data_IF_141394621144
#
_entry.id   IF_141394621144
#
_cell.length_a   1.000
_cell.length_b   1.000
_cell.length_c   1.000
_cell.angle_alpha   90.00
_cell.angle_beta   90.00
_cell.angle_gamma   90.00
#
_symmetry.space_group_name_H-M   'P 1'
#
loop_
_entity.id
_entity.type
_entity.pdbx_description
1 polymer ?
#
# COMPACT_ATOMS: atom_id res chain seq x y z
N UNK A 1 64.93 54.33 10.55
CA UNK A 1 64.00 53.76 11.48
C UNK A 1 62.79 53.63 10.68
N UNK A 2 62.41 52.42 10.25
CA UNK A 2 60.93 52.70 9.04
C UNK A 2 60.46 51.56 9.94
N UNK A 3 59.12 51.99 10.09
CA UNK A 3 58.09 51.12 10.64
C UNK A 3 57.18 50.09 9.43
N UNK A 4 57.42 49.43 9.45
CA UNK A 4 56.72 48.47 8.10
C UNK A 4 55.03 48.08 8.84
N UNK A 5 54.15 48.93 8.62
CA UNK A 5 52.77 48.77 9.18
C UNK A 5 52.35 47.24 8.12
N UNK A 6 51.87 46.04 8.72
CA UNK A 6 51.42 44.82 8.32
C UNK A 6 50.08 45.20 7.93
N UNK A 7 49.38 45.01 7.07
CA UNK A 7 47.80 44.79 7.00
C UNK A 7 47.26 43.57 6.83
N UNK A 8 46.29 43.11 7.90
CA UNK A 8 45.59 41.88 7.98
C UNK A 8 44.35 42.19 7.36
N UNK A 9 44.43 41.20 6.36
CA UNK A 9 43.11 41.02 5.41
C UNK A 9 41.98 40.18 6.03
N UNK A 10 41.09 40.54 7.11
CA UNK A 10 40.32 39.44 7.28
C UNK A 10 39.49 39.04 5.89
N UNK A 11 39.56 37.62 5.52
CA UNK A 11 38.83 36.83 4.78
C UNK A 11 37.01 36.73 5.01
N UNK A 12 36.38 37.25 4.84
CA UNK A 12 34.49 36.22 4.85
C UNK A 12 34.72 35.99 4.29
N UNK A 13 34.34 34.73 4.87
CA UNK A 13 34.13 32.85 4.32
C UNK A 13 32.62 33.48 4.65
N UNK A 14 32.01 33.25 3.27
CA UNK A 14 30.44 33.22 2.79
C UNK A 14 30.32 31.34 3.05
N UNK A 15 29.94 31.00 4.29
CA UNK A 15 29.34 29.47 4.51
C UNK A 15 28.15 29.14 3.64
N UNK A 16 27.77 29.44 2.80
CA UNK A 16 26.65 28.76 1.53
C UNK A 16 26.45 27.29 2.37
N UNK A 17 25.15 27.29 3.37
CA UNK A 17 24.12 26.45 3.80
C UNK A 17 23.30 26.21 2.88
N UNK A 18 24.10 24.89 2.45
CA UNK A 18 23.47 24.05 1.21
C UNK A 18 22.38 23.65 2.15
N UNK A 19 21.08 23.82 1.77
CA UNK A 19 19.15 23.18 2.04
C UNK A 19 18.84 22.22 1.32
N UNK A 20 19.64 21.18 1.76
CA UNK A 20 19.29 19.77 1.04
C UNK A 20 17.96 19.47 1.65
N UNK A 21 17.03 20.08 1.09
CA UNK A 21 15.22 19.48 1.13
C UNK A 21 15.54 18.00 1.07
N UNK A 22 15.17 17.51 1.73
CA UNK A 22 14.51 15.79 1.51
C UNK A 22 12.76 16.11 0.63
N UNK A 23 13.35 16.49 -0.48
CA UNK A 23 11.96 16.38 -1.43
C UNK A 23 11.79 14.37 -1.02
N UNK A 24 10.79 13.89 -0.45
CA UNK A 24 9.82 12.88 -0.67
C UNK A 24 9.43 12.41 -1.57
N UNK A 25 10.25 11.21 -2.46
CA UNK A 25 9.54 11.50 -3.43
C UNK A 25 8.07 10.84 -3.82
N UNK A 26 7.56 11.71 -4.69
CA UNK A 26 6.51 11.68 -4.94
C UNK A 26 5.44 9.98 -5.18
N UNK A 27 4.53 9.83 -4.11
CA UNK A 27 4.06 8.72 -4.63
C UNK A 27 2.99 8.66 -5.38
N UNK A 28 2.99 7.64 -6.37
CA UNK A 28 2.27 7.56 -7.27
C UNK A 28 1.07 6.44 -7.35
N UNK A 29 0.00 6.55 -7.54
CA UNK A 29 -0.90 5.30 -7.41
C UNK A 29 -1.46 4.63 -8.43
N UNK A 30 -0.76 3.97 -8.94
CA UNK A 30 -0.64 3.12 -10.18
C UNK A 30 -2.08 1.99 -10.32
N UNK A 31 -2.52 2.09 -9.37
CA UNK A 31 -3.85 0.85 -9.00
C UNK A 31 -4.36 0.23 -7.47
N UNK A 32 -4.93 -0.56 -7.65
CA UNK A 32 -5.53 -0.76 -6.05
C UNK A 32 -5.64 -2.32 -5.39
N UNK A 33 -5.77 -2.61 -4.53
CA UNK A 33 -6.37 -3.94 -3.71
C UNK A 33 -7.96 -4.21 -3.60
N UNK A 34 -8.02 -5.09 -3.67
CA UNK A 34 -9.29 -5.67 -3.28
C UNK A 34 -9.31 -7.23 -2.55
N UNK A 35 -10.34 -7.27 -1.91
CA UNK A 35 -10.78 -8.35 -1.06
C UNK A 35 -12.05 -9.25 -1.60
N UNK A 36 -11.66 -10.50 -1.95
CA UNK A 36 -12.88 -11.41 -1.86
C UNK A 36 -12.64 -12.41 -1.60
N UNK A 37 -13.56 -13.63 -1.54
CA UNK A 37 -13.49 -15.18 -1.02
C UNK A 37 -13.67 -16.02 -2.18
N UNK A 38 -12.96 -17.18 -1.75
CA UNK A 38 -13.35 -18.47 -2.71
C UNK A 38 -14.24 -19.22 -2.62
N UNK A 39 -14.64 -20.29 -3.06
CA UNK A 39 -15.74 -21.02 -2.70
C UNK A 39 -16.06 -21.62 -0.95
N UNK A 40 -14.64 -21.46 -0.50
CA UNK A 40 -14.75 -22.14 0.72
C UNK A 40 -14.71 -21.04 1.90
N UNK A 41 -14.89 -19.78 1.76
CA UNK A 41 -15.14 -18.53 2.10
C UNK A 41 -13.59 -17.89 2.64
N UNK A 42 -12.60 -18.27 1.48
CA UNK A 42 -10.98 -18.56 2.26
C UNK A 42 -10.64 -17.07 1.55
N UNK A 43 -9.75 -16.19 2.16
CA UNK A 43 -9.52 -14.70 1.03
C UNK A 43 -8.50 -14.97 0.02
N UNK A 44 -9.15 -13.96 -0.86
CA UNK A 44 -8.40 -14.05 -2.15
C UNK A 44 -8.23 -12.35 -2.11
N UNK A 45 -7.24 -11.66 -2.91
CA UNK A 45 -6.73 -10.60 -2.66
C UNK A 45 -7.06 -10.43 -4.25
N UNK A 46 -7.55 -9.32 -4.83
CA UNK A 46 -7.62 -8.94 -5.65
C UNK A 46 -7.01 -7.92 -5.96
N UNK A 47 -6.01 -7.99 -7.10
CA UNK A 47 -4.85 -6.93 -8.05
C UNK A 47 -4.67 -6.52 -8.86
N UNK A 48 -5.60 -5.28 -8.91
CA UNK A 48 -5.81 -4.45 -9.98
C UNK A 48 -4.11 -3.14 -10.28
N UNK A 49 -3.85 -3.94 -11.53
CA UNK A 49 -2.49 -2.78 -12.02
C UNK A 49 -2.80 -1.61 -13.18
N UNK A 50 -2.94 -0.61 -12.94
CA UNK A 50 -3.45 0.28 -14.59
C UNK A 50 -2.26 0.20 -15.60
N UNK A 51 -1.45 0.76 -15.00
CA UNK A 51 0.00 1.04 -16.05
C UNK A 51 1.52 0.28 -15.31
N UNK A 52 1.96 -0.24 -16.14
CA UNK A 52 3.46 -1.14 -15.52
C UNK A 52 2.96 -1.85 -15.09
N UNK A 53 2.01 -2.35 -14.00
CA UNK A 53 1.85 -3.66 -13.58
C UNK A 53 2.71 -3.67 -12.09
N UNK A 54 1.71 -4.30 -11.27
CA UNK A 54 1.97 -4.61 -9.80
C UNK A 54 3.53 -5.51 -9.57
N UNK A 55 4.01 -5.67 -8.84
CA UNK A 55 5.81 -6.71 -8.24
C UNK A 55 5.03 -6.73 -7.18
N UNK A 56 4.89 -6.75 -6.29
CA UNK A 56 5.12 -6.60 -4.75
C UNK A 56 3.75 -6.79 -4.27
N UNK A 57 2.85 -7.67 -3.35
CA UNK A 57 1.71 -7.57 -2.72
C UNK A 57 2.56 -7.69 -1.02
N UNK A 58 2.12 -6.91 -0.41
CA UNK A 58 2.08 -7.29 1.04
C UNK A 58 0.88 -7.62 2.30
N UNK A 59 0.79 -8.63 3.67
CA UNK A 59 -0.10 -8.21 4.25
C UNK A 59 0.25 -8.14 5.66
N UNK A 60 -0.07 -6.94 6.43
CA UNK A 60 -0.08 -6.64 7.79
C UNK A 60 -1.10 -7.32 8.60
N UNK A 61 -0.98 -7.04 10.10
CA UNK A 61 -2.07 -7.47 10.97
C UNK A 61 -2.42 -5.56 11.11
N UNK A 62 -3.75 -5.33 11.31
CA UNK A 62 -4.33 -4.17 11.24
C UNK A 62 -4.17 -4.01 13.19
N UNK A 63 -3.40 -3.10 13.75
CA UNK A 63 -3.28 -3.09 15.04
C UNK A 63 -3.79 -1.79 15.60
N UNK A 64 -4.70 -1.20 16.10
CA UNK A 64 -5.59 -0.45 17.43
C UNK A 64 -3.94 0.14 17.98
N UNK A 65 -3.95 1.34 18.33
CA UNK A 65 -3.52 2.15 19.75
C UNK A 65 -1.28 2.05 19.05
N UNK A 66 -1.38 2.06 17.92
CA UNK A 66 0.34 1.88 17.84
C UNK A 66 0.74 3.28 17.92
N UNK A 67 1.89 3.39 18.35
CA UNK A 67 2.55 4.64 18.19
C UNK A 67 2.86 5.27 17.08
N UNK A 68 3.36 6.36 16.79
CA UNK A 68 4.26 7.03 15.76
C UNK A 68 5.42 6.43 15.14
N UNK A 69 6.27 5.41 16.60
CA UNK A 69 7.51 5.08 15.91
C UNK A 69 6.66 3.11 15.38
N UNK A 70 6.36 2.94 15.54
CA UNK A 70 5.57 1.18 15.67
C UNK A 70 4.58 1.24 14.07
N UNK A 71 5.19 -0.06 13.57
CA UNK A 71 5.44 -0.58 12.89
C UNK A 71 3.84 -1.65 12.45
N UNK A 72 2.94 -1.88 11.75
CA UNK A 72 2.31 -2.92 11.98
C UNK A 72 2.90 -4.28 11.87
N UNK A 73 2.76 -5.49 12.42
CA UNK A 73 3.53 -6.75 11.44
C UNK A 73 3.19 -6.99 10.38
N UNK A 74 3.83 -7.13 9.43
CA UNK A 74 4.21 -8.15 8.59
C UNK A 74 3.78 -9.18 8.42
N UNK A 75 2.60 -10.38 8.19
CA UNK A 75 2.09 -11.39 7.78
C UNK A 75 2.77 -11.84 7.02
N UNK A 76 2.68 -11.67 5.76
CA UNK A 76 2.85 -12.49 4.25
C UNK A 76 3.06 -11.25 3.26
N UNK A 77 4.07 -11.65 2.14
CA UNK A 77 4.37 -11.04 1.52
C UNK A 77 4.69 -11.69 0.39
N UNK A 78 4.28 -11.23 -1.22
CA UNK A 78 4.28 -12.23 -2.04
C UNK A 78 4.57 -11.34 -3.41
N UNK A 79 5.91 -11.58 -4.12
CA UNK A 79 6.55 -11.28 -5.45
C UNK A 79 6.21 -11.47 -6.40
N UNK A 80 6.27 -10.67 -8.03
CA UNK A 80 6.30 -11.27 -9.20
C UNK A 80 7.62 -11.57 -9.99
N UNK A 81 7.59 -12.25 -10.36
CA UNK A 81 9.01 -11.99 -11.21
C UNK A 81 9.22 -11.14 -12.34
N UNK A 82 7.93 -10.92 -13.34
CA UNK A 82 8.03 -9.94 -13.82
C UNK A 82 6.08 -9.08 -12.89
N UNK A 83 6.37 -7.56 -14.07
CA UNK A 83 5.10 -7.20 -13.36
C UNK A 83 4.05 -7.61 -13.97
N UNK A 84 2.64 -7.81 -13.09
CA UNK A 84 1.37 -7.91 -13.42
C UNK A 84 0.48 -7.27 -13.81
N UNK A 85 0.46 -7.07 -15.07
CA UNK A 85 -0.28 -6.25 -15.55
C UNK A 85 -1.76 -5.98 -15.39
N UNK A 86 -2.87 -5.50 -15.15
CA UNK A 86 -4.52 -5.55 -14.94
C UNK A 86 -4.72 -6.21 -13.61
N UNK A 87 -5.94 -7.08 -13.72
CA UNK A 87 -6.49 -7.72 -12.50
C UNK A 87 -5.81 -8.92 -12.66
N UNK A 88 -5.48 -9.31 -11.46
CA UNK A 88 -4.76 -11.05 -10.87
C UNK A 88 -4.97 -10.93 -9.54
N UNK A 89 -5.45 -12.30 -9.12
CA UNK A 89 -5.77 -12.91 -7.87
C UNK A 89 -4.66 -13.66 -6.91
N UNK A 90 -4.64 -13.25 -6.00
CA UNK A 90 -3.94 -13.99 -4.96
C UNK A 90 -4.32 -14.47 -3.92
N UNK A 91 -4.79 -15.95 -3.88
CA UNK A 91 -5.03 -16.97 -3.06
C UNK A 91 -4.08 -16.88 -1.79
N UNK A 92 -4.50 -16.34 -0.65
CA UNK A 92 -3.31 -15.94 0.41
C UNK A 92 -2.92 -17.83 1.01
N UNK A 93 -4.51 -18.59 1.20
CA UNK A 93 -3.75 -20.16 1.47
C UNK A 93 -3.13 -20.50 0.62
N UNK A 94 -2.89 -20.72 -0.81
CA UNK A 94 -2.57 -21.13 -1.76
C UNK A 94 -2.17 -20.34 -2.90
N UNK A 95 -0.97 -19.75 -2.86
CA UNK A 95 -0.59 -18.25 -3.50
C UNK A 95 0.22 -19.59 -5.02
N UNK A 96 -0.48 -18.93 -6.32
CA UNK A 96 0.36 -19.80 -7.49
C UNK A 96 0.46 -18.63 -8.48
N UNK A 97 1.19 -18.83 -9.59
CA UNK A 97 1.70 -17.80 -10.29
C UNK A 97 0.42 -17.06 -10.91
N UNK A 98 1.07 -15.72 -10.95
CA UNK A 98 2.21 -15.02 -10.75
C UNK A 98 3.20 -14.70 -9.63
N UNK A 99 2.43 -15.19 -8.74
CA UNK A 99 2.68 -14.86 -7.53
C UNK A 99 3.37 -15.91 -6.57
N UNK A 100 4.58 -15.26 -5.74
CA UNK A 100 5.18 -16.40 -5.10
C UNK A 100 5.60 -16.09 -3.83
N UNK A 101 5.34 -16.93 -2.64
CA UNK A 101 5.13 -16.48 -1.58
C UNK A 101 4.98 -17.41 -0.69
N UNK A 102 4.50 -17.46 0.52
CA UNK A 102 4.40 -18.63 1.76
C UNK A 102 2.91 -18.22 1.66
N UNK A 103 2.18 -19.66 1.96
CA UNK A 103 0.40 -19.48 2.36
C UNK A 103 0.22 -18.85 3.35
N UNK A 104 -0.96 -18.26 4.25
CA UNK A 104 -0.67 -17.74 4.82
C UNK A 104 -2.52 -17.95 5.34
N UNK A 105 -2.69 -18.65 6.83
CA UNK A 105 -3.53 -18.56 7.01
C UNK A 105 -4.13 -17.67 8.05
N UNK A 106 -5.43 -17.14 8.05
CA UNK A 106 -5.56 -15.40 8.54
C UNK A 106 -6.43 -16.07 10.08
N UNK A 107 -5.92 -15.87 11.13
CA UNK A 107 -6.64 -15.74 12.15
C UNK A 107 -8.11 -15.16 12.23
N UNK A 108 -9.80 -15.45 12.21
CA UNK A 108 -10.73 -14.88 12.16
C UNK A 108 -11.05 -13.50 12.74
N UNK A 109 -10.08 -13.36 14.09
CA UNK A 109 -10.27 -12.40 14.97
C UNK A 109 -9.58 -11.21 14.74
N UNK A 110 -8.55 -10.90 13.68
CA UNK A 110 -7.74 -10.08 13.60
C UNK A 110 -8.56 -9.34 12.44
N UNK A 111 -7.40 -7.61 11.84
CA UNK A 111 -7.75 -6.69 11.20
C UNK A 111 -6.86 -7.17 10.24
N UNK A 112 -6.46 -7.38 8.46
CA UNK A 112 -5.49 -7.18 8.54
C UNK A 112 -5.38 -5.68 7.42
N UNK A 113 -4.36 -5.75 6.79
CA UNK A 113 -3.82 -4.19 5.79
C UNK A 113 -2.76 -5.06 4.88
N UNK A 114 -3.70 -4.61 3.35
CA UNK A 114 -3.23 -5.39 2.13
C UNK A 114 -2.28 -4.54 1.20
N UNK A 115 -1.46 -4.12 1.15
CA UNK A 115 -1.08 -2.99 0.32
C UNK A 115 -0.15 -3.46 -0.97
N UNK A 116 0.55 -2.77 -1.85
CA UNK A 116 0.93 -3.33 -2.86
C UNK A 116 2.43 -2.19 -3.78
N UNK A 117 3.06 -2.34 -4.43
CA UNK A 117 3.89 -2.11 -4.90
C UNK A 117 3.84 -1.99 -6.58
N UNK A 118 4.04 -1.15 -7.65
CA UNK A 118 4.01 -0.86 -8.69
C UNK A 118 4.96 -1.60 -9.37
N UNK A 119 5.64 -1.19 -10.52
CA UNK A 119 6.60 -1.52 -11.24
C UNK A 119 7.75 -0.63 -11.54
N UNK A 120 7.43 1.07 -11.26
CA UNK A 120 8.20 1.94 -11.38
C UNK A 120 8.63 2.28 -9.50
N UNK A 121 9.56 2.35 -9.26
CA UNK A 121 9.99 3.27 -8.15
C UNK A 121 9.29 4.37 -7.42
N UNK A 122 8.71 3.91 -6.46
CA UNK A 122 7.50 5.24 -5.93
C UNK A 122 6.26 4.91 -6.22
N UNK A 123 5.85 3.62 -7.46
CA UNK A 123 4.84 3.37 -7.62
C UNK A 123 4.10 2.31 -6.29
N UNK A 124 2.43 2.87 -6.05
CA UNK A 124 1.91 2.19 -4.70
C UNK A 124 0.62 1.64 -5.34
N UNK A 125 -0.13 0.70 -4.92
CA UNK A 125 -1.57 0.35 -4.89
C UNK A 125 -1.91 0.79 -3.93
N UNK A 126 -3.60 1.47 -3.70
CA UNK A 126 -4.41 1.73 -3.11
C UNK A 126 -4.76 0.53 -2.15
N UNK A 127 -4.47 0.32 -0.72
CA UNK A 127 -4.68 -0.73 -0.07
C UNK A 127 -6.10 -1.13 0.46
N UNK A 128 -5.98 -1.92 0.79
CA UNK A 128 -7.43 -2.79 1.47
C UNK A 128 -7.24 -3.08 2.89
N UNK A 129 -8.30 -2.55 3.60
CA UNK A 129 -8.16 -3.33 5.19
C UNK A 129 -9.29 -3.80 5.39
N UNK A 130 -9.34 -5.04 6.23
CA UNK A 130 -10.54 -5.87 6.24
C UNK A 130 -10.34 -6.72 7.48
N UNK A 131 -11.51 -7.16 8.11
CA UNK A 131 -11.19 -8.24 9.27
C UNK A 131 -12.06 -9.30 8.91
N UNK A 132 -11.15 -10.10 9.66
CA UNK A 132 -11.86 -11.80 9.55
C UNK A 132 -12.64 -11.98 9.94
N UNK A 133 -13.64 -11.49 10.87
CA UNK A 133 -15.25 -11.99 10.26
C UNK A 133 -16.01 -11.32 9.36
N UNK A 134 -15.82 -10.22 8.57
CA UNK A 134 -15.99 -9.76 7.39
C UNK A 134 -16.27 -10.65 6.21
N UNK A 135 -15.29 -11.42 6.28
CA UNK A 135 -14.85 -12.97 5.03
C UNK A 135 -16.02 -13.51 5.08
N UNK A 136 -16.88 -13.82 6.38
CA UNK A 136 -17.33 -14.67 6.39
C UNK A 136 -19.26 -14.33 5.19
N UNK A 137 -18.90 -13.26 5.27
CA UNK A 137 -20.42 -12.44 4.21
C UNK A 137 -19.85 -12.15 3.40
N UNK A 138 -18.90 -12.23 2.72
CA UNK A 138 -18.89 -11.69 1.14
C UNK A 138 -19.27 -12.83 -0.02
N UNK A 139 -19.41 -11.85 -0.74
CA UNK A 139 -20.13 -12.70 -2.26
C UNK A 139 -18.86 -13.07 -3.14
N UNK A 140 -18.45 -14.37 -3.12
CA UNK A 140 -17.25 -14.74 -4.31
C UNK A 140 -17.37 -14.14 -5.89
N UNK A 141 -18.32 -13.55 -5.75
CA UNK A 141 -18.97 -12.93 -7.32
C UNK A 141 -18.19 -11.36 -7.45
N UNK A 142 -18.02 -10.95 -5.97
CA UNK A 142 -18.00 -9.29 -6.10
C UNK A 142 -15.99 -8.91 -5.68
N UNK A 143 -15.87 -7.52 -5.39
CA UNK A 143 -14.45 -7.26 -5.30
C UNK A 143 -14.73 -6.34 -4.43
N UNK A 144 -14.30 -6.65 -3.07
CA UNK A 144 -14.65 -5.62 -2.02
C UNK A 144 -13.39 -4.59 -1.73
N UNK A 145 -13.53 -3.32 -1.56
CA UNK A 145 -12.54 -2.42 -1.24
C UNK A 145 -12.59 -1.42 -0.10
N UNK A 146 -12.14 -0.67 0.72
CA UNK A 146 -12.53 0.59 1.85
C UNK A 146 -12.94 1.52 0.56
N UNK A 147 -14.47 2.14 1.33
CA UNK A 147 -15.02 3.34 0.86
C UNK A 147 -14.08 4.61 0.84
N UNK A 148 -13.71 4.89 -0.27
CA UNK A 148 -13.33 6.14 -0.45
C UNK A 148 -13.42 7.31 0.68
N UNK A 149 -14.73 8.05 0.39
CA UNK A 149 -15.77 8.38 1.74
C UNK A 149 -15.40 8.47 3.05
N UNK A 150 -15.09 6.79 3.60
CA UNK A 150 -15.02 6.54 4.69
C UNK A 150 -13.30 6.86 5.09
N UNK A 151 -12.50 7.07 4.54
CA UNK A 151 -11.11 7.34 4.85
C UNK A 151 -11.28 8.82 4.84
N UNK A 152 -12.06 9.79 4.83
CA UNK A 152 -11.72 11.21 4.74
C UNK A 152 -13.13 11.56 5.46
N UNK A 153 -13.07 10.90 6.65
CA UNK A 153 -13.84 10.94 7.77
C UNK A 153 -13.55 10.36 9.46
N UNK A 154 -12.75 11.22 9.70
CA UNK A 154 -12.40 11.34 10.39
C UNK A 154 -13.00 11.20 12.32
N UNK A 155 -14.41 11.10 12.14
CA UNK A 155 -15.57 11.15 13.12
C UNK A 155 -15.75 9.31 13.19
N UNK A 156 -15.17 8.55 11.49
CA UNK A 156 -15.33 7.30 11.79
C UNK A 156 -14.12 6.36 12.45
N UNK A 157 -15.11 5.43 13.09
CA UNK A 157 -14.20 4.55 14.49
C UNK A 157 -13.06 3.74 13.46
N UNK A 158 -12.46 3.99 13.71
CA UNK A 158 -11.10 2.80 13.04
C UNK A 158 -11.50 1.58 13.00
N UNK A 159 -12.27 0.97 13.39
CA UNK A 159 -12.85 -0.12 13.41
C UNK A 159 -14.16 -0.81 12.32
N UNK A 160 -14.78 0.23 11.79
CA UNK A 160 -15.57 0.44 10.90
C UNK A 160 -14.89 0.82 9.19
N UNK A 161 -14.18 -0.07 9.08
CA UNK A 161 -13.40 -0.32 7.50
C UNK A 161 -15.03 -0.23 7.05
N UNK A 162 -15.98 0.48 6.38
CA UNK A 162 -17.26 -0.10 5.19
C UNK A 162 -16.49 -0.85 4.51
N UNK A 163 -16.27 -1.92 3.98
CA UNK A 163 -15.83 -2.65 2.40
C UNK A 163 -17.78 -2.09 1.33
N UNK A 164 -17.21 -1.94 0.60
CA UNK A 164 -18.00 -1.55 -0.74
C UNK A 164 -18.13 -2.51 -2.00
N UNK A 165 -18.58 -3.27 -2.14
CA UNK A 165 -18.98 -4.28 -3.29
C UNK A 165 -18.98 -3.66 -4.49
N UNK A 166 -18.30 -4.25 -5.24
CA UNK A 166 -18.49 -3.92 -6.96
C UNK A 166 -18.53 -5.35 -7.79
N UNK A 167 -18.47 -5.72 -9.06
CA UNK A 167 -18.58 -6.40 -9.76
C UNK A 167 -16.85 -6.61 -10.28
N UNK A 168 -16.06 -7.34 -10.87
CA UNK A 168 -14.57 -7.46 -11.46
C UNK A 168 -14.53 -6.15 -12.04
N UNK A 169 -15.60 -6.36 -13.28
CA UNK A 169 -14.89 -5.09 -14.31
C UNK A 169 -15.35 -4.13 -13.67
N UNK A 170 -16.49 -3.44 -13.13
CA UNK A 170 -16.15 -2.30 -12.32
C UNK A 170 -15.22 -2.06 -11.20
N UNK A 171 -14.67 -3.18 -10.67
CA UNK A 171 -13.51 -2.30 -10.11
C UNK A 171 -12.31 -1.84 -10.82
N UNK A 172 -12.13 -2.76 -11.94
CA UNK A 172 -11.04 -2.36 -12.07
C UNK A 172 -11.51 -1.09 -13.00
N UNK A 173 -12.31 -0.86 -13.55
CA UNK A 173 -12.91 0.13 -14.43
C UNK A 173 -12.97 1.82 -13.36
N UNK A 174 -13.21 1.26 -12.50
CA UNK A 174 -13.09 2.19 -10.92
C UNK A 174 -11.59 2.79 -11.00
N UNK A 175 -11.17 1.54 -10.84
CA UNK A 175 -9.71 1.91 -10.13
C UNK A 175 -8.77 2.70 -11.61
N UNK A 176 -9.17 1.83 -12.34
CA UNK A 176 -8.00 2.77 -13.68
C UNK A 176 -8.32 4.14 -14.70
N UNK A 177 -9.97 4.28 -13.89
CA UNK A 177 -10.53 5.55 -14.18
C UNK A 177 -9.77 6.71 -13.95
N UNK A 178 -9.01 6.87 -12.77
CA UNK A 178 -8.09 7.90 -12.11
C UNK A 178 -7.21 8.13 -12.55
N UNK A 179 -6.95 7.81 -13.99
CA UNK A 179 -5.41 7.89 -13.96
C UNK A 179 -5.11 9.72 -14.99
#
# INVERSE_FOLDING_TARGET
MSRSARRVALGTGILAAVLSGCIAPDVEVSGALGVTVDEEARPVLVVEACDGGATVVSLSFDREGLTDDEVNEDIGQWTAAEPVPGASELALHAPAAPWQGEAVELPVDRGYIAGGQGAAEGEVLTQVSFRGPDLAGLDPALVYRNDPDSLTNLDADPGDSALVASTPEEFSAQVCSRG
#
